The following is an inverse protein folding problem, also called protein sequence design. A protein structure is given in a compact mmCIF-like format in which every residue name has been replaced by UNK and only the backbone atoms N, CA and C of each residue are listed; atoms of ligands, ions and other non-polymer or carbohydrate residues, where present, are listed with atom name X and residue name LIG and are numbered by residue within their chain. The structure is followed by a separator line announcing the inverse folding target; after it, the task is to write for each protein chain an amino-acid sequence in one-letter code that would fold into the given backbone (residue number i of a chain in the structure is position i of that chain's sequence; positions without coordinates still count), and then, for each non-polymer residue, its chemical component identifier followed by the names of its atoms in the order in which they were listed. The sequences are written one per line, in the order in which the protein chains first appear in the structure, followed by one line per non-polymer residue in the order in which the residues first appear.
data_IF_130818842124
#
_entry.id   IF_130818842124
#
_cell.length_a   1.000
_cell.length_b   1.000
_cell.length_c   1.000
_cell.angle_alpha   90.00
_cell.angle_beta   90.00
_cell.angle_gamma   90.00
#
_symmetry.space_group_name_H-M   'P 1'
#
loop_
_entity.id
_entity.type
_entity.pdbx_description
1 polymer ?
#
# COMPACT_ATOMS: atom_id res chain seq x y z
N UNK A 1 28.32 -2.80 5.55
CA UNK A 1 27.79 -1.90 5.10
C UNK A 1 26.91 -1.49 4.29
N UNK A 2 26.00 -0.75 4.59
CA UNK A 2 24.61 -0.35 3.93
C UNK A 2 24.84 0.53 2.90
N UNK A 3 24.45 0.14 1.73
CA UNK A 3 24.81 0.28 0.61
C UNK A 3 23.17 1.55 0.20
N UNK A 4 23.12 1.96 1.01
CA UNK A 4 21.81 2.75 0.24
C UNK A 4 22.27 4.13 -0.86
N UNK A 5 21.42 4.48 -2.02
CA UNK A 5 21.77 5.47 -2.80
C UNK A 5 22.16 6.64 -1.90
N UNK A 6 23.76 7.43 -2.49
CA UNK A 6 23.43 8.70 -2.63
C UNK A 6 22.60 9.09 -2.51
N UNK A 7 22.62 10.45 -2.21
CA UNK A 7 21.42 11.28 -2.55
C UNK A 7 21.79 12.00 -3.73
N UNK A 8 20.77 12.03 -4.89
CA UNK A 8 20.77 12.51 -6.37
C UNK A 8 21.45 11.65 -7.12
N UNK A 9 22.49 10.31 -7.18
CA UNK A 9 22.87 9.11 -7.71
C UNK A 9 21.37 8.48 -8.65
N UNK A 10 22.07 7.90 -9.73
CA UNK A 10 20.82 6.96 -10.23
C UNK A 10 20.98 5.52 -8.76
N UNK A 11 19.55 5.02 -9.58
CA UNK A 11 19.32 3.57 -8.62
C UNK A 11 20.34 2.78 -8.39
N UNK A 12 20.43 1.93 -7.54
CA UNK A 12 20.70 0.59 -8.18
C UNK A 12 20.09 -0.05 -9.30
N UNK A 13 20.81 -1.21 -9.91
CA UNK A 13 19.88 -1.88 -10.63
C UNK A 13 20.31 -3.31 -10.58
N UNK A 14 18.96 -4.09 -10.99
CA UNK A 14 19.69 -5.63 -10.65
C UNK A 14 18.65 -6.14 -12.26
N UNK A 15 19.93 -7.17 -12.94
CA UNK A 15 19.33 -7.54 -14.26
C UNK A 15 19.43 -6.36 -15.19
N UNK A 16 19.70 -5.53 -14.90
CA UNK A 16 19.14 -3.81 -15.94
C UNK A 16 18.38 -3.29 -15.29
N UNK A 17 17.69 -4.10 -14.51
CA UNK A 17 16.80 -3.16 -13.83
C UNK A 17 16.26 -2.23 -12.64
N UNK A 18 16.30 -0.60 -12.86
CA UNK A 18 16.61 -0.07 -11.46
C UNK A 18 15.40 -0.75 -10.48
N UNK A 19 16.59 -0.49 -9.35
CA UNK A 19 16.16 -0.62 -8.01
C UNK A 19 15.52 0.65 -7.51
N UNK A 20 14.01 0.93 -7.78
CA UNK A 20 13.54 2.17 -6.63
C UNK A 20 13.45 2.35 -5.27
N UNK A 21 13.01 0.98 -4.88
CA UNK A 21 12.29 0.59 -3.40
C UNK A 21 12.33 -1.22 -3.31
N UNK A 22 11.83 -1.75 -2.03
CA UNK A 22 12.13 -3.13 -1.29
C UNK A 22 11.11 -3.62 -2.05
N UNK A 23 10.11 -3.37 -3.00
CA UNK A 23 9.69 -4.13 -3.98
C UNK A 23 10.38 -5.08 -5.21
N UNK A 24 10.68 -3.84 -6.30
CA UNK A 24 11.64 -3.59 -7.29
C UNK A 24 12.87 -4.52 -6.62
N UNK A 25 13.43 -4.58 -5.63
CA UNK A 25 14.62 -5.85 -4.53
C UNK A 25 14.07 -6.32 -4.75
N UNK A 26 12.99 -7.37 -3.73
CA UNK A 26 12.67 -8.46 -3.64
C UNK A 26 12.19 -8.91 -5.13
N UNK A 27 11.20 -8.24 -5.76
CA UNK A 27 11.02 -8.87 -7.28
C UNK A 27 12.36 -9.32 -8.09
N UNK A 28 13.08 -8.21 -8.76
CA UNK A 28 14.03 -8.43 -9.06
C UNK A 28 15.64 -9.46 -8.68
N UNK A 29 15.64 -9.55 -7.39
CA UNK A 29 16.47 -10.62 -6.61
C UNK A 29 16.12 -11.84 -6.58
N UNK A 30 14.29 -12.52 -7.01
CA UNK A 30 14.01 -13.79 -6.88
C UNK A 30 14.89 -14.35 -7.98
N UNK A 31 15.44 -13.83 -8.81
CA UNK A 31 16.35 -15.13 -9.83
C UNK A 31 17.90 -16.01 -9.19
N UNK A 32 17.82 -16.61 -10.09
CA UNK A 32 19.46 -17.48 -9.19
C UNK A 32 20.69 -16.76 -9.59
N UNK A 33 19.97 -16.43 -10.51
CA UNK A 33 21.78 -15.29 -11.76
C UNK A 33 21.03 -14.01 -11.61
N UNK A 34 22.11 -13.09 -10.67
CA UNK A 34 22.01 -11.53 -10.82
C UNK A 34 23.36 -11.22 -11.19
N UNK A 35 22.80 -10.25 -12.18
CA UNK A 35 23.95 -8.73 -12.23
C UNK A 35 23.56 -7.47 -11.42
N UNK A 36 24.09 -7.13 -9.79
CA UNK A 36 23.75 -6.23 -9.43
C UNK A 36 24.75 -5.26 -9.60
N UNK A 37 24.32 -3.61 -10.01
CA UNK A 37 24.96 -2.67 -10.23
C UNK A 37 24.80 -1.83 -9.39
N UNK A 38 25.72 -1.63 -8.38
CA UNK A 38 25.74 -1.17 -6.98
C UNK A 38 26.44 0.62 -7.36
N UNK A 39 26.19 1.49 -6.51
CA UNK A 39 26.91 2.86 -6.71
C UNK A 39 28.36 2.76 -5.76
N UNK A 40 29.26 3.12 -5.46
CA UNK A 40 30.08 3.57 -5.05
C UNK A 40 30.40 4.30 -4.34
N UNK A 41 30.80 4.89 -2.91
CA UNK A 41 31.09 6.10 -2.19
C UNK A 41 31.46 7.68 -3.02
N UNK A 42 32.53 6.84 -3.78
CA UNK A 42 33.23 7.20 -4.91
C UNK A 42 32.26 7.62 -5.82
N UNK A 43 31.34 7.96 -6.12
CA UNK A 43 29.95 7.82 -7.47
C UNK A 43 30.80 6.65 -8.41
N UNK A 44 31.69 5.99 -8.51
CA UNK A 44 31.50 4.73 -9.68
C UNK A 44 30.53 3.99 -9.26
N UNK A 45 30.56 3.04 -10.35
CA UNK A 45 29.46 1.83 -10.94
C UNK A 45 30.66 0.92 -10.72
N UNK A 46 29.72 -0.25 -10.28
CA UNK A 46 30.32 -1.31 -9.62
C UNK A 46 29.42 -2.70 -9.83
N UNK A 47 29.18 -3.05 -10.91
CA UNK A 47 28.58 -4.73 -11.32
C UNK A 47 29.07 -6.06 -10.57
N UNK A 48 28.59 -6.50 -9.84
CA UNK A 48 28.92 -7.85 -9.10
C UNK A 48 27.82 -8.77 -9.75
N UNK A 49 28.52 -9.70 -9.67
CA UNK A 49 27.22 -11.32 -10.31
C UNK A 49 27.42 -12.29 -9.28
N UNK A 50 26.24 -12.11 -9.06
CA UNK A 50 25.61 -13.07 -7.42
C UNK A 50 25.08 -14.57 -8.27
N UNK A 51 25.65 -15.59 -7.68
CA UNK A 51 24.60 -16.92 -7.34
C UNK A 51 23.64 -17.79 -6.53
N UNK A 52 22.64 -17.39 -6.71
CA UNK A 52 22.24 -17.69 -5.33
C UNK A 52 20.67 -18.83 -5.85
N UNK A 53 20.39 -19.74 -4.83
CA UNK A 53 18.96 -20.46 -5.07
C UNK A 53 17.86 -19.13 -4.72
N UNK A 54 17.12 -19.87 -6.52
CA UNK A 54 15.84 -18.90 -6.46
C UNK A 54 14.97 -18.64 -5.30
N UNK A 55 14.90 -17.17 -5.04
CA UNK A 55 13.89 -16.84 -4.21
C UNK A 55 15.08 -16.78 -2.69
N UNK A 56 16.29 -17.31 -2.38
CA UNK A 56 17.14 -16.91 -1.31
C UNK A 56 17.20 -15.19 -1.41
N UNK A 57 17.45 -14.88 0.03
CA UNK A 57 17.68 -13.44 0.33
C UNK A 57 19.02 -12.74 0.24
N UNK A 58 19.75 -12.36 -0.37
CA UNK A 58 21.17 -11.95 -0.47
C UNK A 58 21.81 -10.79 0.61
N UNK A 59 20.55 -10.93 1.62
CA UNK A 59 21.34 -10.57 3.35
C UNK A 59 21.84 -8.83 2.85
N UNK A 60 20.89 -8.00 1.97
CA UNK A 60 21.49 -6.62 2.35
C UNK A 60 20.38 -5.98 3.19
N UNK A 61 21.12 -5.21 4.26
CA UNK A 61 20.10 -4.36 4.50
C UNK A 61 20.15 -3.08 4.35
N UNK A 62 19.21 -2.68 4.22
CA UNK A 62 19.11 -1.08 4.04
C UNK A 62 18.59 -0.28 5.11
N UNK A 63 18.94 1.02 5.06
CA UNK A 63 19.07 1.72 6.15
C UNK A 63 17.46 2.24 6.94
N UNK A 64 16.67 1.93 6.00
CA UNK A 64 14.79 2.19 6.57
C UNK A 64 14.50 0.69 5.82
N UNK A 65 13.46 0.24 6.38
CA UNK A 65 12.70 -1.20 5.79
C UNK A 65 11.95 -0.69 4.51
N UNK A 66 11.64 0.27 4.01
CA UNK A 66 11.61 0.19 2.48
C UNK A 66 11.91 1.28 1.48
N UNK A 67 13.80 1.49 1.93
CA UNK A 67 14.61 1.94 1.03
C UNK A 67 14.07 3.47 1.27
N UNK A 68 12.90 3.78 1.44
CA UNK A 68 12.56 5.36 1.21
C UNK A 68 11.97 5.39 2.31
N UNK A 69 11.15 6.82 2.14
CA UNK A 69 10.12 7.22 3.64
C UNK A 69 9.20 6.58 2.98
N UNK A 70 8.00 6.07 3.53
CA UNK A 70 6.92 6.08 4.06
C UNK A 70 5.54 6.81 3.89
N UNK A 71 4.76 6.76 2.82
CA UNK A 71 3.81 7.75 2.58
C UNK A 71 3.04 7.63 3.45
N UNK A 72 2.61 9.11 3.90
CA UNK A 72 1.25 9.39 4.60
C UNK A 72 0.26 9.24 3.76
N UNK A 73 -1.07 9.25 4.74
CA UNK A 73 -2.41 9.08 4.19
C UNK A 73 -2.78 10.75 3.79
N UNK A 74 -3.14 10.77 2.84
CA UNK A 74 -3.64 11.80 2.53
C UNK A 74 -5.17 12.02 2.68
N UNK A 75 -6.27 11.41 3.01
CA UNK A 75 -7.54 11.77 4.03
C UNK A 75 -7.46 11.99 5.07
N UNK A 76 -8.66 12.52 5.63
CA UNK A 76 -9.41 13.12 7.33
C UNK A 76 -10.83 11.93 7.27
N UNK A 77 -10.78 10.95 6.88
CA UNK A 77 -11.90 10.33 7.73
C UNK A 77 -12.97 10.29 8.90
N UNK A 78 -13.66 10.99 8.43
CA UNK A 78 -14.64 10.70 9.62
C UNK A 78 -14.26 9.41 10.86
N UNK A 79 -14.40 8.52 10.25
CA UNK A 79 -13.97 7.40 11.20
C UNK A 79 -12.18 6.93 11.33
N UNK A 80 -11.46 7.98 11.45
CA UNK A 80 -10.37 7.61 11.53
C UNK A 80 -9.65 7.25 13.25
N UNK A 81 -9.36 6.35 12.98
CA UNK A 81 -8.63 5.74 14.59
C UNK A 81 -7.70 6.84 14.46
N UNK A 82 -7.04 7.16 13.99
CA UNK A 82 -5.27 7.52 14.29
C UNK A 82 -6.02 9.00 14.97
N UNK A 83 -7.09 9.99 14.49
CA UNK A 83 -7.17 10.75 14.68
C UNK A 83 -8.61 10.91 16.24
N UNK A 84 -8.29 9.62 16.76
CA UNK A 84 -8.90 9.34 17.94
C UNK A 84 -8.08 9.21 19.00
N UNK A 85 -6.40 8.96 18.61
CA UNK A 85 -5.74 8.63 19.77
C UNK A 85 -5.36 10.07 20.48
N UNK A 86 -5.19 9.64 21.88
CA UNK A 86 -5.21 10.55 23.16
C UNK A 86 -3.24 11.35 22.63
N UNK A 87 -3.94 12.71 22.93
CA UNK A 87 -2.60 13.83 22.78
C UNK A 87 -1.85 13.18 23.45
N UNK A 88 -0.39 14.16 23.37
CA UNK A 88 0.61 13.37 23.54
C UNK A 88 1.51 11.91 24.24
N UNK A 89 1.15 11.15 23.03
CA UNK A 89 1.56 10.01 23.23
C UNK A 89 3.46 10.28 22.31
N UNK A 90 3.89 8.54 22.13
CA UNK A 90 5.14 9.14 20.71
C UNK A 90 4.47 9.40 19.68
N UNK A 91 5.30 10.00 19.01
CA UNK A 91 4.85 10.69 17.54
C UNK A 91 4.40 9.62 16.36
N UNK A 92 5.02 8.24 16.58
CA UNK A 92 4.96 6.88 15.89
C UNK A 92 3.55 6.59 15.53
N UNK A 93 2.89 6.86 16.75
CA UNK A 93 1.48 6.66 17.00
C UNK A 93 0.67 7.08 16.29
N UNK A 94 0.70 8.65 15.54
CA UNK A 94 -0.04 9.18 14.84
C UNK A 94 0.73 9.32 13.72
N UNK A 95 1.51 8.57 12.86
CA UNK A 95 1.69 8.41 11.64
C UNK A 95 0.04 7.40 10.65
N UNK A 96 -0.17 8.24 9.98
CA UNK A 96 -1.11 7.81 9.45
C UNK A 96 -0.72 6.92 7.83
N UNK A 97 -0.52 5.97 7.63
CA UNK A 97 0.48 5.41 6.62
C UNK A 97 -0.99 5.24 5.42
N UNK A 98 -0.77 5.20 4.06
CA UNK A 98 -1.25 4.49 2.74
C UNK A 98 -0.48 4.65 1.75
N UNK A 99 0.79 3.25 2.29
CA UNK A 99 1.34 2.94 1.21
C UNK A 99 1.61 1.54 0.90
N UNK A 100 1.00 1.24 -0.35
CA UNK A 100 1.42 0.05 -1.00
C UNK A 100 2.20 -0.92 -0.51
N UNK A 101 3.33 -0.59 -0.76
CA UNK A 101 4.03 -1.39 0.29
C UNK A 101 4.13 -2.21 1.53
N UNK A 102 3.94 -1.49 2.39
CA UNK A 102 3.35 -1.92 3.86
C UNK A 102 2.06 -2.28 3.79
N UNK A 103 1.38 -2.38 2.65
CA UNK A 103 0.04 -3.56 2.24
C UNK A 103 1.00 -4.63 2.13
N UNK A 104 1.19 -4.99 1.41
CA UNK A 104 2.01 -6.43 0.68
C UNK A 104 2.95 -6.64 1.52
N UNK A 105 3.81 -5.94 2.39
CA UNK A 105 4.65 -6.35 3.47
C UNK A 105 4.48 -6.84 5.02
N UNK A 106 3.57 -5.99 4.92
CA UNK A 106 3.16 -5.77 6.57
C UNK A 106 1.45 -6.16 6.79
N UNK A 107 0.58 -6.41 5.73
CA UNK A 107 -0.79 -6.33 5.72
C UNK A 107 -1.45 -5.22 5.95
N UNK A 108 -1.34 -3.95 5.99
CA UNK A 108 -1.62 -2.68 6.27
C UNK A 108 -2.94 -2.74 5.12
N UNK A 109 -3.64 -1.67 6.04
CA UNK A 109 -4.90 -1.24 4.66
C UNK A 109 -4.40 0.03 3.73
N UNK A 110 -4.94 -0.15 2.47
CA UNK A 110 -4.75 0.94 1.32
C UNK A 110 -6.46 1.79 1.24
N UNK A 111 -6.36 3.26 1.26
CA UNK A 111 -7.56 3.59 0.73
C UNK A 111 -7.61 3.81 -0.95
N UNK A 112 -6.55 3.56 -1.48
CA UNK A 112 -6.04 3.92 -3.07
C UNK A 112 -6.32 5.13 -3.56
N UNK A 113 -6.51 6.31 -2.59
CA UNK A 113 -6.15 7.96 -3.08
C UNK A 113 -5.22 8.29 -3.08
N UNK A 114 -3.96 7.84 -2.66
CA UNK A 114 -2.76 7.98 -2.76
C UNK A 114 -2.08 7.25 -3.83
N UNK A 115 -2.41 6.23 -4.81
CA UNK A 115 -1.73 5.92 -6.12
C UNK A 115 -1.84 6.69 -6.96
N UNK A 116 -0.20 7.12 -7.76
CA UNK A 116 -0.20 7.24 -9.32
C UNK A 116 -0.63 6.21 -10.11
N UNK A 117 -0.85 6.46 -11.24
CA UNK A 117 -1.38 5.60 -12.04
C UNK A 117 -0.20 5.03 -12.85
N UNK A 118 1.37 5.32 -12.44
CA UNK A 118 2.60 4.73 -13.02
C UNK A 118 2.30 3.23 -11.56
N UNK A 119 1.81 3.80 -10.53
CA UNK A 119 1.61 2.48 -9.50
C UNK A 119 1.21 1.37 -9.30
N UNK A 120 -0.35 1.94 -10.25
CA UNK A 120 -1.09 1.11 -10.34
C UNK A 120 -0.74 0.07 -11.33
N UNK A 121 -0.28 0.65 -12.20
CA UNK A 121 0.50 0.05 -13.56
C UNK A 121 1.82 -1.06 -12.93
N UNK A 122 2.80 -0.33 -12.01
CA UNK A 122 3.19 -1.28 -11.32
C UNK A 122 2.93 -2.48 -10.72
N UNK A 123 1.98 -2.38 -9.66
CA UNK A 123 1.57 -3.27 -8.41
C UNK A 123 0.80 -4.37 -9.58
N UNK A 124 0.38 -3.82 -10.96
CA UNK A 124 -0.21 -5.31 -11.85
C UNK A 124 0.84 -6.05 -12.34
N UNK A 125 1.99 -5.04 -12.81
CA UNK A 125 3.00 -5.52 -13.65
C UNK A 125 4.29 -6.42 -13.04
N UNK A 126 4.29 -6.02 -11.71
CA UNK A 126 5.22 -6.94 -10.55
C UNK A 126 4.63 -7.87 -9.82
N UNK A 127 2.78 -8.04 -10.53
CA UNK A 127 1.66 -8.75 -9.27
C UNK A 127 2.12 -8.86 -8.24
N UNK A 128 2.26 -8.00 -7.83
CA UNK A 128 1.99 -7.59 -6.31
C UNK A 128 0.79 -7.97 -5.46
N UNK A 129 0.47 -9.02 -4.52
CA UNK A 129 -0.83 -9.27 -4.21
C UNK A 129 -0.52 -10.36 -3.11
N UNK A 130 -1.47 -10.68 -2.18
CA UNK A 130 -1.95 -9.57 -1.94
C UNK A 130 -2.35 -7.99 -1.35
N UNK A 131 -3.26 -7.15 -2.04
CA UNK A 131 -3.22 -5.64 -1.52
C UNK A 131 -4.21 -5.89 -0.59
N UNK A 132 -4.60 -5.34 0.73
CA UNK A 132 -5.54 -5.24 1.28
C UNK A 132 -5.85 -3.95 1.25
N UNK A 133 -7.49 -3.19 1.45
CA UNK A 133 -8.21 -2.69 0.70
C UNK A 133 -8.79 -1.80 1.65
N UNK A 134 -9.13 -0.44 2.22
CA UNK A 134 -9.97 -0.21 2.88
C UNK A 134 -10.71 0.49 2.21
N UNK A 135 -12.11 -0.34 1.96
CA UNK A 135 -13.17 0.09 0.69
C UNK A 135 -14.27 1.24 1.45
N UNK A 136 -14.48 0.80 2.70
CA UNK A 136 -16.59 1.38 2.90
C UNK A 136 -17.33 1.76 2.86
N UNK A 137 -17.05 1.55 1.11
CA UNK A 137 -18.09 1.72 0.16
C UNK A 137 -17.96 1.79 -1.10
N UNK A 138 -18.70 1.01 -2.26
CA UNK A 138 -18.45 1.17 -3.23
C UNK A 138 -19.25 2.47 -4.30
N UNK A 139 -19.91 3.28 -3.62
CA UNK A 139 -20.74 4.29 -3.63
C UNK A 139 -19.39 5.79 -3.71
N UNK A 140 -19.20 5.80 -5.24
CA UNK A 140 -18.51 6.91 -5.27
C UNK A 140 -18.03 8.16 -4.35
N UNK A 141 -19.46 8.98 -4.37
CA UNK A 141 -19.50 9.99 -3.65
C UNK A 141 -19.60 9.95 -2.17
N UNK A 142 -20.59 8.95 -1.65
CA UNK A 142 -20.51 8.47 -0.47
C UNK A 142 -19.41 8.39 0.35
N UNK A 143 -17.94 7.70 -0.77
CA UNK A 143 -16.65 7.28 -0.73
C UNK A 143 -15.85 8.38 -0.44
N UNK A 144 -16.48 9.77 -1.27
CA UNK A 144 -15.66 11.11 -1.19
C UNK A 144 -16.12 11.89 0.22
N UNK A 145 -17.37 11.62 0.59
CA UNK A 145 -17.73 11.98 2.19
C UNK A 145 -16.96 11.73 3.30
N UNK A 146 -17.04 9.82 2.84
CA UNK A 146 -16.28 9.33 4.36
C UNK A 146 -15.26 9.58 4.52
N UNK A 147 -14.11 9.62 3.43
CA UNK A 147 -12.99 9.82 3.53
C UNK A 147 -12.58 11.13 3.63
N UNK A 148 -13.37 12.11 3.70
CA UNK A 148 -13.01 13.64 3.34
C UNK A 148 -12.14 13.67 1.92
N UNK A 149 -12.00 13.41 1.02
CA UNK A 149 -11.42 13.14 -0.12
C UNK A 149 -11.88 13.45 -1.25
N UNK A 150 -12.01 14.10 -2.15
CA UNK A 150 -12.44 14.37 -3.79
C UNK A 150 -11.79 13.12 -4.72
N UNK A 151 -10.52 12.49 -4.14
CA UNK A 151 -10.47 11.44 -5.26
C UNK A 151 -10.87 10.35 -4.58
N UNK A 152 -11.74 10.01 -4.02
CA UNK A 152 -11.36 8.47 -2.38
C UNK A 152 -12.49 7.77 -3.71
N UNK A 153 -13.70 8.71 -4.87
CA UNK A 153 -14.41 7.92 -5.55
C UNK A 153 -13.59 6.78 -6.23
N UNK A 154 -12.50 6.85 -7.20
CA UNK A 154 -11.37 6.84 -7.81
C UNK A 154 -10.68 5.25 -7.66
N UNK A 155 -10.60 5.29 -6.38
CA UNK A 155 -10.46 3.86 -5.89
C UNK A 155 -11.26 2.59 -6.19
N UNK A 156 -12.32 2.69 -6.41
CA UNK A 156 -13.18 1.95 -6.72
C UNK A 156 -13.23 1.11 -8.39
N UNK A 157 -12.31 2.34 -9.34
CA UNK A 157 -12.03 1.96 -10.72
C UNK A 157 -10.72 1.40 -10.74
N UNK A 158 -9.85 1.61 -9.65
CA UNK A 158 -8.45 1.07 -9.35
C UNK A 158 -8.74 -0.31 -8.82
N UNK A 159 -9.90 -0.17 -8.23
CA UNK A 159 -9.79 -2.24 -7.65
C UNK A 159 -10.53 -3.06 -8.69
N UNK A 160 -11.36 -2.44 -9.63
CA UNK A 160 -11.86 -3.46 -10.82
C UNK A 160 -10.57 -3.61 -11.58
N UNK A 161 -9.83 -2.32 -11.74
CA UNK A 161 -8.30 -3.13 -12.83
C UNK A 161 -7.56 -4.02 -11.91
N UNK A 162 -7.44 -4.40 -10.54
CA UNK A 162 -6.91 -4.91 -9.86
C UNK A 162 -7.86 -6.31 -10.25
N UNK A 163 -8.74 -6.29 -9.98
CA UNK A 163 -9.72 -7.85 -10.27
C UNK A 163 -9.34 -8.44 -11.45
N UNK A 164 -9.29 -7.59 -13.07
CA UNK A 164 -9.19 -7.65 -14.08
C UNK A 164 -7.78 -8.32 -14.34
N UNK A 165 -7.07 -7.89 -13.78
CA UNK A 165 -5.53 -8.22 -13.48
C UNK A 165 -5.07 -9.45 -12.14
N UNK A 166 -6.22 -10.14 -12.01
CA UNK A 166 -6.08 -10.80 -11.07
C UNK A 166 -5.16 -11.04 -9.61
N UNK A 167 -5.15 -9.51 -9.25
CA UNK A 167 -4.86 -9.44 -7.80
C UNK A 167 -5.48 -9.61 -7.08
N UNK A 168 -4.94 -10.50 -5.96
CA UNK A 168 -6.17 -10.81 -5.12
C UNK A 168 -5.94 -9.26 -4.18
N UNK A 169 -7.45 -9.02 -3.20
CA UNK A 169 -7.69 -8.26 -2.19
C UNK A 169 -8.17 -8.74 -1.26
N UNK A 170 -7.88 -8.39 0.07
CA UNK A 170 -8.83 -8.18 1.14
C UNK A 170 -9.40 -6.75 1.48
N UNK A 171 -10.38 -7.02 1.70
CA UNK A 171 -11.29 -5.46 1.92
C UNK A 171 -11.72 -5.62 3.29
N UNK A 172 -11.77 -4.27 3.56
CA UNK A 172 -12.31 -3.93 4.83
C UNK A 172 -13.28 -2.90 4.78
N UNK A 173 -14.34 -2.92 5.40
CA UNK A 173 -15.38 -1.69 5.44
C UNK A 173 -15.68 -1.40 7.20
N UNK A 174 -15.12 -0.42 7.22
CA UNK A 174 -15.64 0.79 8.63
C UNK A 174 -17.23 0.83 8.80
N UNK A 175 -18.07 0.05 9.08
CA UNK A 175 -19.56 0.72 9.29
C UNK A 175 -19.97 1.56 10.14
N UNK A 176 -20.19 2.57 9.84
CA UNK A 176 -20.56 3.96 10.31
C UNK A 176 -22.64 3.91 10.37
N UNK A 177 -22.80 3.57 11.18
CA UNK A 177 -24.38 3.50 11.34
C UNK A 177 -25.04 5.03 11.13
N UNK A 178 -26.02 4.89 9.85
CA UNK A 178 -26.81 5.59 9.29
C UNK A 178 -25.82 6.34 8.10
N UNK A 179 -24.64 5.79 8.00
CA UNK A 179 -24.16 6.43 6.68
C UNK A 179 -23.71 5.28 5.52
N UNK A 180 -23.00 4.33 6.25
CA UNK A 180 -23.26 3.24 5.04
C UNK A 180 -22.91 2.06 5.44
N UNK A 181 -24.56 1.85 6.24
CA UNK A 181 -24.92 0.39 6.86
C UNK A 181 -26.34 0.64 5.87
N UNK A 182 -27.06 -0.60 6.42
CA UNK A 182 -28.22 -0.64 5.23
C UNK A 182 -27.98 -0.86 3.77
N UNK A 183 -28.93 -0.04 2.96
CA UNK A 183 -28.69 -0.52 1.77
C UNK A 183 -27.36 0.05 1.15
N UNK A 184 -26.51 0.66 1.77
CA UNK A 184 -25.40 1.35 1.31
C UNK A 184 -24.30 -0.12 1.25
N UNK A 185 -24.54 -0.55 2.58
CA UNK A 185 -23.93 -1.91 2.85
C UNK A 185 -24.26 -3.07 2.27
N UNK A 186 -25.44 -3.15 1.92
CA UNK A 186 -25.75 -4.50 1.23
C UNK A 186 -25.25 -4.34 -0.61
N UNK A 187 -25.07 -3.19 -1.20
CA UNK A 187 -24.56 -2.77 -2.51
C UNK A 187 -23.15 -3.12 -2.40
N UNK A 188 -22.69 -2.21 -1.45
CA UNK A 188 -21.36 -2.53 -1.50
C UNK A 188 -20.42 -4.19 -1.41
N UNK A 189 -21.41 -4.59 -0.38
CA UNK A 189 -21.22 -6.28 -0.41
C UNK A 189 -21.32 -7.12 -2.13
N UNK A 190 -22.55 -6.47 -2.00
CA UNK A 190 -22.87 -7.24 -3.54
C UNK A 190 -21.97 -6.95 -4.59
N UNK A 191 -21.30 -5.56 -4.77
CA UNK A 191 -20.45 -4.98 -6.20
C UNK A 191 -19.10 -6.05 -5.32
N UNK A 192 -18.50 -6.05 -4.10
CA UNK A 192 -17.12 -6.87 -4.20
C UNK A 192 -17.06 -7.98 -4.53
N UNK A 193 -18.89 -8.92 -3.84
CA UNK A 193 -18.89 -10.47 -3.97
C UNK A 193 -18.77 -10.31 -5.83
N UNK A 194 -19.47 -9.60 -6.54
CA UNK A 194 -19.09 -9.52 -7.81
C UNK A 194 -17.16 -9.77 -8.37
N UNK A 195 -16.41 -9.11 -7.73
CA UNK A 195 -14.91 -9.29 -8.36
C UNK A 195 -14.49 -10.51 -7.79
N UNK A 196 -15.41 -11.31 -7.21
CA UNK A 196 -14.58 -12.58 -6.98
C UNK A 196 -14.37 -13.57 -8.06
N UNK A 197 -12.76 -14.24 -8.02
CA UNK A 197 -11.94 -14.28 -6.97
C UNK A 197 -11.07 -13.21 -6.40
N UNK A 198 -10.92 -12.23 -6.96
CA UNK A 198 -9.72 -10.77 -7.04
C UNK A 198 -10.27 -10.69 -5.87
N UNK A 199 -11.64 -10.75 -5.08
CA UNK A 199 -11.96 -10.17 -3.92
C UNK A 199 -11.89 -11.53 -3.17
N UNK A 200 -10.90 -11.70 -1.82
CA UNK A 200 -10.77 -12.69 -1.63
C UNK A 200 -11.52 -12.92 -0.25
N UNK A 201 -11.18 -11.64 0.44
CA UNK A 201 -12.20 -11.45 1.67
C UNK A 201 -13.02 -10.14 1.74
N UNK A 202 -14.32 -10.33 2.59
CA UNK A 202 -14.81 -8.93 3.26
C UNK A 202 -14.73 -9.00 4.58
N UNK A 203 -14.06 -7.69 5.44
CA UNK A 203 -14.11 -7.82 6.89
C UNK A 203 -15.28 -6.67 7.26
N UNK A 204 -16.20 -6.49 7.84
CA UNK A 204 -17.06 -5.70 8.08
C UNK A 204 -16.67 -5.02 9.74
N UNK A 205 -16.05 -3.97 10.22
CA UNK A 205 -16.02 -3.74 11.48
C UNK A 205 -16.36 -2.27 11.95
N UNK A 206 -17.33 -2.59 13.38
CA UNK A 206 -17.57 -1.59 13.65
C UNK A 206 -16.69 -0.34 13.66
N UNK A 207 -17.17 0.64 13.46
CA UNK A 207 -16.46 2.31 13.84
C UNK A 207 -16.37 1.89 15.06
N UNK A 208 -14.96 2.37 15.06
CA UNK A 208 -14.24 2.52 16.70
C UNK A 208 -14.84 3.59 17.52
N UNK A 209 -15.31 4.35 18.32
CA UNK A 209 -15.77 4.78 19.47
C UNK A 209 -14.60 5.51 20.39
N UNK A 210 -13.95 6.40 20.50
CA UNK A 210 -13.63 6.88 21.83
C UNK A 210 -13.53 8.02 22.28
N UNK A 211 -13.63 8.51 23.74
CA UNK A 211 -13.69 9.84 24.11
C UNK A 211 -12.79 11.22 23.38
N UNK A 212 -11.87 10.67 22.56
CA UNK A 212 -10.87 11.92 21.68
C UNK A 212 -11.38 11.96 20.17
N UNK A 213 -12.59 11.50 20.16
CA UNK A 213 -13.36 11.76 18.62
C UNK A 213 -14.50 12.80 18.54
N UNK A 214 -14.07 14.09 19.02
CA UNK A 214 -14.40 15.59 18.77
C UNK A 214 -13.71 15.69 17.66
N UNK A 215 -15.50 16.07 17.18
CA UNK A 215 -15.72 16.82 15.27
C UNK A 215 -15.38 15.34 14.21
N UNK A 216 -15.49 14.21 14.42
CA UNK A 216 -15.53 12.93 14.09
C UNK A 216 -16.95 12.41 14.24
N UNK A 217 -17.30 11.50 13.36
CA UNK A 217 -18.62 10.85 13.79
C UNK A 217 -19.24 10.22 14.78
#
# INVERSE_FOLDING_TARGET
PAAGPAPGGPPPEVNGHPVADVLDYKFYTYDPKLALVLQEPNGNRRTVRVRKEEGEDLGLEFETYLMDRARSCANNCIFCFVDQMPPGMRKSLYFKDDDARLSFLMGNYLTLTNLSQREVERIIALRISPINVSVHTTDPELRCEMLKNRRAGEGIAIMRRFAQASITMNCQIVSCPGINDGPALDRTLRELAGMAPAVNSISVVPVGVTKYREGLY
#
